data_IF_258101630375
#
_entry.id   IF_258101630375
#
_cell.length_a   1.000
_cell.length_b   1.000
_cell.length_c   1.000
_cell.angle_alpha   90.00
_cell.angle_beta   90.00
_cell.angle_gamma   90.00
#
_symmetry.space_group_name_H-M   'P 1'
#
loop_
_entity.id
_entity.type
_entity.pdbx_description
1 polymer ?
#
# COMPACT_ATOMS: atom_id res chain seq x y z
N UNK A 1 -3.34 -6.33 -16.41
CA UNK A 1 -2.87 -5.74 -15.39
C UNK A 1 -4.52 -4.59 -14.73
N UNK A 2 -4.10 -4.28 -13.53
CA UNK A 2 -5.42 -3.49 -12.82
C UNK A 2 -5.04 -2.17 -12.84
N UNK A 3 -6.31 -1.41 -13.46
CA UNK A 3 -5.86 0.45 -13.08
C UNK A 3 -5.81 0.51 -11.94
N UNK A 4 -4.83 1.42 -11.17
CA UNK A 4 -4.60 1.90 -9.22
C UNK A 4 -5.61 2.51 -9.08
N UNK A 5 -6.70 2.90 -9.61
CA UNK A 5 -7.50 4.07 -9.37
C UNK A 5 -8.65 2.71 -8.89
N UNK A 6 -8.79 1.80 -9.98
CA UNK A 6 -9.97 0.94 -9.81
C UNK A 6 -9.74 0.28 -8.29
N UNK A 7 -8.24 -0.17 -8.47
CA UNK A 7 -7.33 -1.29 -7.26
C UNK A 7 -7.74 -0.28 -5.84
N UNK A 8 -7.35 1.24 -5.76
CA UNK A 8 -7.81 1.60 -4.71
C UNK A 8 -9.18 1.71 -4.19
N UNK A 9 -10.39 2.00 -5.15
CA UNK A 9 -11.84 2.22 -5.05
C UNK A 9 -12.09 0.96 -4.75
N UNK A 10 -11.62 -0.38 -4.89
CA UNK A 10 -12.19 -1.80 -4.26
C UNK A 10 -11.81 -1.51 -2.94
N UNK A 11 -10.37 -1.52 -3.25
CA UNK A 11 -10.23 -1.92 -1.61
C UNK A 11 -10.81 -1.09 -0.40
N UNK A 12 -10.77 0.61 -0.91
CA UNK A 12 -11.66 1.32 -0.19
C UNK A 12 -13.18 0.87 0.62
N UNK A 13 -13.79 0.15 -0.63
CA UNK A 13 -15.01 -0.24 -0.18
C UNK A 13 -15.34 -1.53 0.79
N UNK A 14 -13.95 -1.93 0.98
CA UNK A 14 -13.89 -3.08 1.66
C UNK A 14 -13.32 -2.73 2.85
N UNK A 15 -12.93 -1.23 3.32
CA UNK A 15 -12.14 -0.80 4.68
C UNK A 15 -12.66 -0.66 5.72
N UNK A 16 -14.29 -0.90 6.07
CA UNK A 16 -14.84 -0.94 7.43
C UNK A 16 -13.91 0.06 8.42
N UNK A 17 -13.29 -0.29 9.03
CA UNK A 17 -12.51 0.74 10.50
C UNK A 17 -10.84 0.28 10.63
N UNK A 18 -10.60 0.26 8.88
CA UNK A 18 -8.84 -0.10 8.38
C UNK A 18 -7.72 0.94 8.45
N UNK A 19 -6.53 1.00 8.54
CA UNK A 19 -5.94 2.12 8.60
C UNK A 19 -5.32 2.19 7.23
N UNK A 20 -4.99 3.00 5.88
CA UNK A 20 -4.56 2.85 4.94
C UNK A 20 -3.24 3.51 5.50
N UNK A 21 -2.14 2.60 4.63
CA UNK A 21 -1.03 3.74 4.50
C UNK A 21 -0.78 3.79 3.34
N UNK A 22 -0.74 4.78 2.70
CA UNK A 22 -0.78 4.39 1.13
C UNK A 22 1.07 5.45 0.60
N UNK A 23 1.14 5.02 -0.29
CA UNK A 23 2.41 5.59 -0.93
C UNK A 23 2.57 5.59 -2.25
N UNK A 24 3.31 6.23 -3.08
CA UNK A 24 3.68 6.31 -4.48
C UNK A 24 2.10 6.47 -4.98
N UNK A 25 2.14 5.46 -6.58
CA UNK A 25 0.95 5.17 -7.18
C UNK A 25 -0.50 5.24 -6.00
N UNK A 26 -0.47 4.62 -4.88
CA UNK A 26 -1.59 4.46 -3.92
C UNK A 26 -1.78 5.66 -3.40
N UNK A 27 -1.12 6.63 -3.38
CA UNK A 27 -0.85 8.15 -2.75
C UNK A 27 -1.21 9.16 -3.74
N UNK A 28 -1.25 9.36 -5.03
CA UNK A 28 -1.56 9.93 -6.03
C UNK A 28 -2.85 10.89 -6.09
N UNK A 29 -2.45 12.34 -5.56
CA UNK A 29 -3.71 13.00 -5.61
C UNK A 29 -4.83 13.45 -6.83
N UNK A 30 -4.22 12.51 -8.35
CA UNK A 30 -4.67 12.68 -9.03
C UNK A 30 -5.94 11.39 -9.77
N UNK A 31 -5.88 10.14 -9.13
CA UNK A 31 -5.76 8.45 -9.24
C UNK A 31 -5.48 7.59 -8.21
N UNK A 32 -4.92 7.88 -7.24
CA UNK A 32 -5.00 7.33 -5.92
C UNK A 32 -5.62 7.63 -5.06
N UNK A 33 -5.66 6.78 -3.82
CA UNK A 33 -6.72 7.01 -2.93
C UNK A 33 -7.28 8.36 -2.90
N UNK A 34 -7.11 9.31 -2.46
CA UNK A 34 -7.12 10.38 -2.15
C UNK A 34 -8.73 11.13 -3.00
N UNK A 35 -8.20 10.45 -4.02
CA UNK A 35 -9.82 10.58 -5.47
C UNK A 35 -10.72 9.72 -5.12
N UNK A 36 -10.86 8.61 -3.92
CA UNK A 36 -12.13 7.91 -3.92
C UNK A 36 -12.31 7.28 -2.48
N UNK A 37 -11.25 7.71 -1.54
CA UNK A 37 -11.45 7.55 -0.11
C UNK A 37 -12.95 7.97 0.26
N UNK A 38 -13.22 7.11 0.91
CA UNK A 38 -14.58 7.15 1.92
C UNK A 38 -14.47 8.35 3.25
N UNK A 39 -13.16 7.38 3.90
CA UNK A 39 -13.01 8.15 5.27
C UNK A 39 -11.14 8.64 5.44
N UNK A 40 -11.16 10.17 5.05
CA UNK A 40 -10.12 10.64 5.18
C UNK A 40 -9.16 10.66 6.70
N UNK A 41 -10.19 10.49 7.71
CA UNK A 41 -8.73 10.43 9.01
C UNK A 41 -8.12 9.07 9.34
N UNK A 42 -8.84 8.00 8.58
CA UNK A 42 -7.93 7.20 8.95
C UNK A 42 -6.87 6.47 7.96
N UNK A 43 -6.30 7.52 7.02
CA UNK A 43 -5.94 7.29 5.97
C UNK A 43 -4.23 8.45 6.41
N UNK A 44 -3.51 7.38 5.94
CA UNK A 44 -1.96 8.00 6.32
C UNK A 44 -1.37 8.34 4.94
N UNK A 45 -1.68 9.44 4.37
CA UNK A 45 -0.49 9.45 3.01
C UNK A 45 0.61 9.63 3.43
N UNK A 46 1.26 8.51 3.20
CA UNK A 46 2.59 8.49 3.77
C UNK A 46 3.61 9.20 2.07
N UNK A 47 4.19 10.29 2.04
CA UNK A 47 4.90 11.02 1.43
C UNK A 47 6.15 11.53 2.06
N UNK A 48 7.43 11.81 1.46
CA UNK A 48 8.47 12.04 1.82
C UNK A 48 9.98 11.17 1.78
N UNK A 49 9.12 9.85 2.26
CA UNK A 49 10.64 9.10 2.70
C UNK A 49 10.08 7.40 2.18
N UNK A 50 10.24 7.37 0.62
CA UNK A 50 10.69 6.55 -0.15
C UNK A 50 11.09 5.15 0.33
N UNK A 51 10.38 3.76 0.68
CA UNK A 51 10.43 2.48 1.42
C UNK A 51 9.97 2.18 2.85
N UNK A 52 9.72 3.43 3.29
CA UNK A 52 9.11 3.47 4.63
C UNK A 52 7.51 3.24 4.81
N UNK A 53 6.52 3.10 4.41
CA UNK A 53 5.30 2.68 4.18
C UNK A 53 4.89 1.27 4.88
N UNK A 54 5.45 0.27 4.37
CA UNK A 54 5.74 -0.64 5.25
C UNK A 54 5.89 -0.82 6.62
N UNK A 55 7.46 0.16 7.13
CA UNK A 55 7.70 0.08 8.45
C UNK A 55 6.43 0.77 9.46
N UNK A 56 6.43 1.91 8.52
CA UNK A 56 5.07 2.74 9.55
C UNK A 56 4.31 1.52 9.70
N UNK A 57 3.04 1.19 8.55
CA UNK A 57 2.15 0.05 8.86
C UNK A 57 2.30 -1.02 10.06
N UNK A 58 3.60 -1.38 9.51
CA UNK A 58 3.92 -2.72 11.07
C UNK A 58 4.28 -1.90 12.43
N UNK A 59 4.21 -0.48 12.48
CA UNK A 59 3.92 -0.09 14.10
C UNK A 59 2.65 0.47 14.37
N UNK A 60 1.88 0.78 13.22
CA UNK A 60 0.56 0.86 13.79
C UNK A 60 0.11 -0.79 13.78
N UNK A 61 0.56 -1.78 13.24
CA UNK A 61 -0.54 -2.74 13.57
C UNK A 61 -0.21 -3.05 14.73
N UNK A 62 0.92 -3.12 14.86
CA UNK A 62 1.29 -3.46 16.73
C UNK A 62 0.78 -2.61 17.56
N UNK A 63 0.44 -1.43 17.34
CA UNK A 63 0.04 -0.39 18.53
C UNK A 63 -1.74 -0.92 18.49
N UNK A 64 -2.07 -0.86 16.94
CA UNK A 64 -3.84 -1.60 17.18
C UNK A 64 -4.26 -3.04 16.56
N UNK A 65 -4.11 -3.57 17.62
CA UNK A 65 -3.77 -5.18 16.93
C UNK A 65 -5.41 -5.59 16.76
N UNK A 66 -6.45 -4.89 16.62
CA UNK A 66 -7.42 -5.33 16.70
C UNK A 66 -7.94 -4.89 15.40
N UNK A 67 -7.31 -3.83 14.93
CA UNK A 67 -7.76 -2.88 13.29
C UNK A 67 -6.80 -3.26 12.35
N UNK A 68 -7.18 -3.20 11.08
CA UNK A 68 -6.68 -4.09 9.92
C UNK A 68 -5.72 -2.74 9.28
N UNK A 69 -4.60 -2.93 9.28
CA UNK A 69 -4.09 -2.05 8.68
C UNK A 69 -3.33 -2.62 7.48
N UNK A 70 -3.89 -2.00 5.97
CA UNK A 70 -3.76 -1.97 4.70
C UNK A 70 -2.60 -1.09 4.22
N UNK A 71 -1.28 -2.11 4.19
CA UNK A 71 -0.09 -0.54 3.43
C UNK A 71 -0.31 -0.81 2.43
N UNK A 72 -0.57 0.11 1.29
CA UNK A 72 -0.79 0.57 -0.08
C UNK A 72 0.55 0.92 -0.82
N UNK A 73 1.48 -0.05 -1.02
CA UNK A 73 3.15 0.18 -0.87
C UNK A 73 3.49 0.01 -2.63
N UNK A 74 4.36 0.52 -3.21
CA UNK A 74 5.00 0.63 -4.05
C UNK A 74 6.21 -0.08 -4.57
N UNK A 75 6.43 -1.49 -5.81
CA UNK A 75 7.44 -1.90 -6.35
C UNK A 75 8.81 -1.34 -5.93
N UNK A 76 8.88 0.30 -6.84
CA UNK A 76 9.92 1.06 -6.65
C UNK A 76 10.55 1.86 -5.12
N UNK A 77 9.32 1.56 -4.27
CA UNK A 77 9.60 1.83 -2.97
C UNK A 77 9.94 0.78 -2.18
N UNK A 78 9.66 -0.30 -2.08
CA UNK A 78 9.77 -1.78 -1.74
C UNK A 78 11.16 -1.99 -1.64
N UNK A 79 11.28 -1.76 -2.95
CA UNK A 79 13.26 -2.22 -3.42
C UNK A 79 14.10 -1.12 -2.76
N UNK A 80 13.89 -0.13 -2.04
CA UNK A 80 14.58 1.00 -1.39
C UNK A 80 14.56 0.45 -0.28
N UNK A 81 13.90 -0.37 0.35
CA UNK A 81 13.71 -1.11 1.75
C UNK A 81 13.47 -2.57 1.95
N UNK A 82 14.09 -3.38 0.94
CA UNK A 82 13.78 -4.68 0.77
C UNK A 82 14.13 -4.99 2.50
N UNK A 83 14.79 -5.14 3.15
CA UNK A 83 14.76 -5.74 4.46
C UNK A 83 13.21 -5.59 5.38
N UNK A 84 12.42 -4.86 4.84
CA UNK A 84 11.24 -4.73 5.70
C UNK A 84 10.68 -6.23 5.52
N UNK A 85 10.67 -6.29 4.52
CA UNK A 85 9.98 -7.87 4.02
C UNK A 85 10.03 -9.20 5.84
N UNK A 86 11.53 -9.20 5.96
CA UNK A 86 12.10 -9.62 6.74
C UNK A 86 11.73 -9.75 8.34
N UNK A 87 11.92 -7.90 7.89
CA UNK A 87 11.24 -7.62 9.45
C UNK A 87 9.95 -7.69 9.73
N UNK A 88 8.83 -7.55 8.58
CA UNK A 88 7.12 -7.85 8.89
C UNK A 88 6.97 -9.22 9.22
N UNK A 89 7.74 -9.90 8.46
CA UNK A 89 7.68 -11.63 8.84
C UNK A 89 7.90 -11.64 10.28
N UNK A 90 9.48 -11.48 10.51
CA UNK A 90 9.56 -11.24 12.10
C UNK A 90 8.52 -10.67 12.77
N UNK A 91 8.25 -9.87 12.82
CA UNK A 91 7.44 -10.00 13.85
C UNK A 91 5.75 -10.17 13.60
N UNK A 92 5.33 -10.80 12.17
CA UNK A 92 3.99 -11.34 11.92
C UNK A 92 2.83 -11.09 13.11
N UNK A 93 2.40 -9.85 12.43
CA UNK A 93 1.30 -9.04 12.98
C UNK A 93 0.07 -9.70 11.74
N UNK A 94 -0.85 -9.97 13.06
CA UNK A 94 -2.21 -10.96 11.99
C UNK A 94 -2.92 -10.39 11.59
N UNK A 95 -3.08 -8.67 11.99
CA UNK A 95 -4.05 -7.46 11.57
C UNK A 95 -3.28 -6.63 10.36
N UNK A 96 -1.61 -7.20 9.92
CA UNK A 96 -1.34 -6.21 8.53
C UNK A 96 -1.49 -6.90 7.08
N UNK A 97 -1.68 -6.22 6.41
CA UNK A 97 -1.82 -6.34 4.86
C UNK A 97 -1.19 -5.41 3.98
N UNK A 98 -0.39 -6.33 3.22
CA UNK A 98 1.28 -5.35 2.54
C UNK A 98 0.54 -5.43 1.32
N UNK A 99 -0.15 -4.60 0.35
CA UNK A 99 -0.32 -4.61 -1.14
C UNK A 99 1.21 -3.76 -2.09
N UNK A 100 1.25 -4.82 -2.54
CA UNK A 100 2.50 -4.17 -3.60
C UNK A 100 1.49 -3.79 -4.77
N UNK A 101 1.52 -2.56 -5.18
CA UNK A 101 1.37 -1.84 -6.72
C UNK A 101 2.40 -2.09 -7.59
N UNK A 102 2.69 -3.06 -7.98
CA UNK A 102 3.45 -3.43 -9.08
C UNK A 102 3.36 -3.09 -10.44
N UNK A 103 4.02 -1.68 -10.69
CA UNK A 103 3.61 -0.99 -12.18
C UNK A 103 4.86 -1.04 -13.19
N UNK A 104 6.30 -1.74 -12.62
CA UNK A 104 7.54 -2.18 -13.09
C UNK A 104 8.64 -0.59 -12.92
N UNK A 105 7.63 0.50 -12.85
CA UNK A 105 8.90 1.88 -12.96
C UNK A 105 8.74 2.33 -11.95
N UNK A 106 9.49 3.73 -11.70
CA UNK A 106 9.50 4.66 -11.19
C UNK A 106 8.88 6.07 -11.95
N UNK A 107 7.35 5.56 -11.73
CA UNK A 107 6.29 6.46 -12.07
C UNK A 107 6.48 8.18 -12.09
N UNK A 108 6.81 8.43 -10.55
CA UNK A 108 7.32 9.47 -10.51
C UNK A 108 8.24 10.39 -10.74
N UNK A 109 9.15 10.07 -11.51
CA UNK A 109 10.19 10.36 -11.85
C UNK A 109 10.41 10.37 -13.38
N UNK A 110 9.82 9.77 -14.15
CA UNK A 110 9.76 9.82 -15.24
C UNK A 110 9.39 8.39 -16.15
N UNK A 111 9.16 7.91 -15.30
CA UNK A 111 8.77 6.33 -15.58
C UNK A 111 10.08 5.13 -16.45
N UNK A 112 11.26 5.71 -15.47
CA UNK A 112 12.48 4.55 -15.46
C UNK A 112 11.75 2.90 -15.14
N UNK A 113 12.52 2.11 -15.86
CA UNK A 113 12.41 0.87 -15.15
C UNK A 113 12.88 0.70 -13.55
N UNK A 114 11.90 0.44 -12.78
CA UNK A 114 12.81 -0.28 -11.73
C UNK A 114 13.47 -1.08 -11.73
N UNK A 115 14.57 -1.79 -10.93
CA UNK A 115 15.75 -3.19 -10.41
C UNK A 115 14.29 -4.40 -10.74
N UNK A 116 14.52 -5.26 -11.36
CA UNK A 116 13.99 -6.32 -11.26
C UNK A 116 13.14 -6.51 -12.04
N UNK A 117 12.13 -5.12 -12.69
CA UNK A 117 11.05 -4.86 -13.65
C UNK A 117 10.80 -6.84 -14.27
N UNK A 118 9.44 -7.12 -14.39
CA UNK A 118 9.09 -8.12 -14.89
C UNK A 118 9.98 -9.41 -14.18
N UNK A 119 10.75 -9.60 -13.64
CA UNK A 119 11.40 -10.87 -12.75
C UNK A 119 11.14 -10.64 -12.01
N UNK A 120 11.32 -10.11 -10.94
CA UNK A 120 11.39 -10.53 -9.62
C UNK A 120 10.40 -11.21 -8.88
N UNK A 121 10.78 -12.60 -8.26
CA UNK A 121 9.44 -13.02 -7.51
C UNK A 121 8.61 -12.47 -6.45
N UNK A 122 8.01 -11.21 -6.01
CA UNK A 122 7.45 -10.87 -5.41
C UNK A 122 6.71 -11.66 -3.95
N UNK A 123 6.30 -12.97 -4.02
CA UNK A 123 4.97 -13.47 -3.37
C UNK A 123 6.35 -14.73 -2.75
N UNK A 124 6.92 -15.07 -3.63
CA UNK A 124 7.89 -16.28 -3.52
C UNK A 124 8.96 -15.82 -2.22
N UNK A 125 9.39 -14.00 -2.74
CA UNK A 125 10.09 -13.33 -1.41
C UNK A 125 9.42 -13.38 -0.33
N UNK A 126 8.12 -12.62 -0.33
CA UNK A 126 7.40 -12.73 0.75
C UNK A 126 7.36 -13.68 1.41
N UNK A 127 6.85 -15.15 0.75
CA UNK A 127 6.79 -16.45 1.29
C UNK A 127 7.68 -17.02 1.68
N UNK A 128 8.97 -16.32 1.30
CA UNK A 128 10.54 -17.28 1.95
C UNK A 128 11.00 -16.79 3.40
N UNK A 129 10.41 -15.52 3.24
CA UNK A 129 10.85 -14.10 4.57
C UNK A 129 9.58 -14.80 5.80
N UNK A 130 8.68 -15.38 5.10
CA UNK A 130 7.65 -15.82 6.21
C UNK A 130 6.26 -14.79 6.94
N UNK A 131 6.30 -14.49 5.74
CA UNK A 131 4.77 -14.06 5.38
C UNK A 131 3.61 -14.97 5.61
N UNK A 132 2.39 -14.92 6.28
CA UNK A 132 1.67 -16.03 6.85
C UNK A 132 1.05 -16.60 5.30
N UNK A 133 0.33 -15.29 4.56
CA UNK A 133 -0.36 -15.84 3.21
C UNK A 133 0.30 -14.77 2.20
N UNK A 134 0.37 -15.02 1.01
CA UNK A 134 0.58 -14.74 -0.41
C UNK A 134 -0.29 -14.84 -1.70
N UNK A 135 -0.77 -13.85 -2.31
CA UNK A 135 -1.92 -13.61 -3.16
C UNK A 135 -0.78 -12.61 -4.12
N UNK A 136 -1.64 -12.79 -5.58
CA UNK A 136 -1.01 -12.48 -6.44
C UNK A 136 -2.33 -12.06 -7.57
N UNK A 137 -2.98 -10.99 -8.16
CA UNK A 137 -3.60 -10.55 -8.92
C UNK A 137 -2.81 -9.36 -10.46
N UNK A 138 -3.76 -10.15 -11.47
CA UNK A 138 -3.21 -9.20 -12.75
C UNK A 138 -4.26 -8.71 -13.42
N UNK A 139 -5.71 -9.32 -12.46
CA UNK A 139 -7.08 -8.69 -12.95
C UNK A 139 -7.90 -7.91 -12.02
N UNK A 140 -8.61 -6.85 -12.67
CA UNK A 140 -9.39 -6.68 -11.23
C UNK A 140 -10.59 -7.47 -11.10
N UNK A 141 -11.02 -8.15 -12.07
CA UNK A 141 -12.31 -9.48 -11.73
C UNK A 141 -12.13 -10.30 -10.84
N UNK A 142 -10.61 -10.91 -10.56
CA UNK A 142 -10.15 -11.94 -9.39
C UNK A 142 -9.90 -11.27 -8.39
N UNK A 143 -9.62 -10.05 -8.35
CA UNK A 143 -9.37 -9.43 -7.12
C UNK A 143 -10.60 -9.38 -6.42
N UNK A 144 -11.56 -8.55 -7.68
CA UNK A 144 -12.61 -8.26 -6.63
C UNK A 144 -13.90 -9.56 -6.26
N UNK A 145 -13.36 -10.91 -6.80
CA UNK A 145 -14.19 -12.12 -6.08
C UNK A 145 -13.63 -12.52 -5.08
N UNK A 146 -12.16 -12.36 -5.08
CA UNK A 146 -10.98 -13.03 -4.01
C UNK A 146 -10.59 -12.15 -2.85
N UNK A 147 -11.44 -10.39 -2.86
CA UNK A 147 -10.83 -9.93 -1.72
C UNK A 147 -10.76 -10.08 -0.34
N UNK A 148 -12.38 -10.77 -0.30
CA UNK A 148 -12.98 -11.53 1.29
C UNK A 148 -11.82 -12.47 1.83
N UNK A 149 -11.76 -13.33 1.07
CA UNK A 149 -10.58 -14.27 1.24
C UNK A 149 -9.56 -13.44 1.47
N UNK A 150 -8.95 -12.52 0.57
CA UNK A 150 -7.53 -12.19 1.28
C UNK A 150 -7.62 -11.32 2.42
N UNK A 151 -9.07 -10.43 2.76
CA UNK A 151 -8.96 -9.73 3.90
C UNK A 151 -9.74 -10.92 5.30
N UNK A 152 -10.12 -11.89 4.65
CA UNK A 152 -10.32 -12.90 6.05
C UNK A 152 -8.81 -13.87 6.61
N UNK A 153 -7.81 -13.32 5.99
CA UNK A 153 -6.76 -14.32 6.21
C UNK A 153 -6.14 -13.54 7.40
N UNK A 154 -5.26 -14.38 8.06
CA UNK A 154 -4.48 -13.96 9.28
C UNK A 154 -3.12 -13.35 8.96
N UNK A 155 -2.67 -12.46 9.39
CA UNK A 155 -1.22 -11.83 8.33
C UNK A 155 -0.05 -12.01 9.40
N UNK A 156 0.85 -11.56 8.73
CA UNK A 156 0.93 -10.78 7.50
C UNK A 156 0.88 -11.33 6.00
N UNK A 157 -0.30 -10.45 5.84
CA UNK A 157 -0.34 -11.21 4.52
C UNK A 157 0.18 -10.17 3.27
N UNK A 158 0.98 -10.43 2.21
CA UNK A 158 1.63 -10.23 1.14
C UNK A 158 0.58 -10.03 0.08
N UNK A 159 0.43 -9.29 -1.07
CA UNK A 159 -0.71 -8.97 -2.07
C UNK A 159 0.23 -8.49 -2.94
N UNK A 160 0.63 -9.31 -4.36
CA UNK A 160 1.00 -8.10 -5.11
C UNK A 160 0.19 -8.00 -6.03
N UNK A 161 -0.34 -6.83 -7.00
CA UNK A 161 -0.90 -6.49 -7.70
C UNK A 161 0.11 -5.74 -8.96
N UNK A 162 -0.27 -6.35 -9.94
CA UNK A 162 0.31 -5.86 -11.29
C UNK A 162 -0.97 -4.89 -11.98
N UNK A 163 -0.26 -3.46 -11.65
CA UNK A 163 -0.82 -2.12 -12.09
C UNK A 163 -0.53 -1.62 -13.49
N UNK A 164 -0.97 -0.85 -14.18
CA UNK A 164 -1.20 -0.36 -15.40
C UNK A 164 -0.24 0.39 -14.87
N UNK A 165 1.25 0.86 -15.64
CA UNK A 165 1.79 2.20 -15.09
C UNK A 165 1.36 3.64 -15.73
N UNK A 166 1.12 4.46 -14.50
CA UNK A 166 0.83 5.80 -14.75
C UNK A 166 1.64 6.91 -14.85
N UNK A 167 2.69 7.48 -15.19
CA UNK A 167 3.73 8.04 -15.44
C UNK A 167 3.50 9.47 -15.23
N UNK A 168 3.97 10.44 -14.09
CA UNK A 168 3.39 11.69 -13.81
C UNK A 168 5.01 12.34 -14.44
N UNK A 169 4.90 13.08 -15.54
CA UNK A 169 5.59 14.06 -16.52
C UNK A 169 5.78 14.98 -16.14
N UNK A 170 4.89 15.57 -15.55
CA UNK A 170 4.66 17.27 -14.71
C UNK A 170 5.84 17.35 -13.01
N UNK A 171 6.74 18.13 -13.50
CA UNK A 171 7.26 18.84 -12.46
C UNK A 171 6.68 18.60 -11.24
N UNK A 172 8.00 17.95 -10.43
CA UNK A 172 6.98 18.03 -8.83
C UNK A 172 6.74 19.05 -8.07
N UNK A 173 7.68 20.40 -8.53
CA UNK A 173 7.19 21.87 -8.57
C UNK A 173 5.81 22.41 -9.04
N UNK A 174 4.79 21.75 -10.15
CA UNK A 174 4.11 21.96 -10.28
C UNK A 174 3.05 21.19 -9.83
N UNK A 175 3.11 20.01 -9.45
CA UNK A 175 2.15 19.10 -8.86
C UNK A 175 1.12 19.70 -7.65
N UNK A 176 -0.34 19.22 -8.00
CA UNK A 176 -1.26 19.48 -6.98
C UNK A 176 -0.84 19.27 -5.28
N UNK A 177 -0.93 19.30 -4.71
CA UNK A 177 -0.97 19.27 -3.66
C UNK A 177 -1.85 18.31 -2.61
N UNK A 178 -1.51 17.58 -1.84
CA UNK A 178 -2.35 16.64 -1.19
C UNK A 178 -3.33 17.70 -0.33
N UNK A 179 -4.77 17.14 -0.18
CA UNK A 179 -5.70 17.70 0.69
C UNK A 179 -5.24 17.10 2.56
N UNK A 180 -4.90 16.35 2.96
CA UNK A 180 -4.36 15.65 3.76
C UNK A 180 -2.53 15.11 3.92
N UNK A 181 -1.74 16.14 4.66
CA UNK A 181 -0.65 15.60 4.43
C UNK A 181 0.04 14.51 5.45
N UNK A 182 0.95 14.07 5.34
CA UNK A 182 1.84 13.34 6.70
C UNK A 182 1.46 14.01 8.07
N UNK A 183 1.97 15.32 7.91
CA UNK A 183 1.72 16.15 9.56
C UNK A 183 0.67 16.44 9.76
N UNK A 184 -0.29 16.12 8.90
CA UNK A 184 -1.78 16.21 9.70
C UNK A 184 -1.93 14.77 9.63
N UNK A 185 -2.04 13.88 9.20
CA UNK A 185 -2.04 12.28 9.38
C UNK A 185 -1.98 12.22 10.95
N UNK A 186 -0.22 12.52 10.77
CA UNK A 186 0.82 12.39 11.94
C UNK A 186 -0.06 13.19 13.14
N UNK A 187 -0.55 13.78 13.15
CA UNK A 187 -1.28 14.86 14.33
C UNK A 187 -2.94 13.96 14.74
N UNK A 188 -3.26 13.43 13.42
CA UNK A 188 -5.32 13.23 13.53
C UNK A 188 -5.16 11.72 13.99
N UNK A 189 -4.78 11.09 13.14
CA UNK A 189 -5.02 9.73 13.25
C UNK A 189 -5.65 9.24 14.45
N UNK A 190 -3.88 9.44 15.29
CA UNK A 190 -3.60 8.72 17.38
C UNK A 190 -4.78 9.25 17.28
N UNK A 191 -5.55 10.60 17.86
CA UNK A 191 -6.77 10.94 18.12
C UNK A 191 -7.74 10.37 17.67
N UNK A 192 -7.78 9.83 16.88
CA UNK A 192 -9.13 9.20 15.87
C UNK A 192 -9.29 7.71 16.24
N UNK A 193 -7.90 7.07 16.33
CA UNK A 193 -7.86 5.66 16.75
C UNK A 193 -7.84 5.61 18.54
N UNK A 194 -7.39 6.72 19.50
CA UNK A 194 -7.97 6.68 20.60
C UNK A 194 -9.43 6.87 20.82
N UNK A 195 -10.57 6.82 19.93
CA UNK A 195 -11.76 7.53 20.35
C UNK A 195 -12.58 6.35 19.65
N UNK A 196 -11.98 5.18 19.20
CA UNK A 196 -13.21 4.30 18.15
C UNK A 196 -13.15 2.79 18.80
#
# INVERSE_FOLDING_TARGET
>A
MINNTDAVKLLDSKRGDSVFVATMNANSVQFGLPTVTTNEEMDFPFSGAMGKAANLGLGLALAQPQRKILVLDGDGSLLMNLGTIVTLANKSPSNLYHFLFDNGVYAVTGGQPVPGAGHTDWEGMAKAAGYAATFSFDDLEDLTTRIDEVLASKGPVFIHLSIVPQIENTAVQFRAGPARTVLTAFKELPKKLAGG
#
